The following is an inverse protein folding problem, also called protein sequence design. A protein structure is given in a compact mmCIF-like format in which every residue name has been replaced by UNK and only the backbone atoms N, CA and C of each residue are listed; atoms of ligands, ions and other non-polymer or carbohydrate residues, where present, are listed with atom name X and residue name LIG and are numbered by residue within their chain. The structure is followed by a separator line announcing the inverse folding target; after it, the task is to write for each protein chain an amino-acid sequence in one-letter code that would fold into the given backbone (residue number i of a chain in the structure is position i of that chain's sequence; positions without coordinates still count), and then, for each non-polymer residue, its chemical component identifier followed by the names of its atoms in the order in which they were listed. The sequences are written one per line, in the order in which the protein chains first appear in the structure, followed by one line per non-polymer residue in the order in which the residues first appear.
data_IF_853659031861
#
_entry.id   IF_853659031861
#
_cell.length_a   1.000
_cell.length_b   1.000
_cell.length_c   1.000
_cell.angle_alpha   90.00
_cell.angle_beta   90.00
_cell.angle_gamma   90.00
#
_symmetry.space_group_name_H-M   'P 1'
#
loop_
_entity.id
_entity.type
_entity.pdbx_description
1 polymer ?
#
# COMPACT_ATOMS: atom_id res chain seq x y z
N UNK A 1 45.57 -109.20 16.66
CA UNK A 1 46.20 -108.50 17.21
C UNK A 1 47.25 -107.22 15.79
N UNK A 2 46.56 -107.54 14.57
CA UNK A 2 47.04 -106.49 13.95
C UNK A 2 46.16 -105.51 13.09
N UNK A 3 44.59 -105.77 13.33
CA UNK A 3 43.72 -105.25 13.06
C UNK A 3 43.36 -104.09 13.65
N UNK A 4 43.77 -104.11 15.05
CA UNK A 4 43.54 -102.07 15.93
C UNK A 4 44.47 -100.97 15.01
N UNK A 5 45.46 -101.58 14.84
CA UNK A 5 46.49 -100.05 14.23
C UNK A 5 45.88 -99.68 12.86
N UNK A 6 45.31 -100.27 11.91
CA UNK A 6 45.31 -100.21 10.76
C UNK A 6 43.52 -99.14 10.91
N UNK A 7 42.78 -99.19 11.53
CA UNK A 7 41.47 -98.51 11.74
C UNK A 7 42.13 -97.41 12.97
N UNK A 8 42.90 -97.52 13.57
CA UNK A 8 43.35 -96.03 14.50
C UNK A 8 44.30 -95.25 12.90
N UNK A 9 45.08 -95.76 12.02
CA UNK A 9 45.40 -94.74 10.84
C UNK A 9 44.67 -94.50 10.11
N UNK A 10 43.21 -95.02 9.85
CA UNK A 10 41.96 -94.63 9.12
C UNK A 10 41.93 -93.37 9.23
N UNK A 11 41.30 -93.48 10.76
CA UNK A 11 40.53 -92.34 11.79
C UNK A 11 41.31 -91.24 11.45
N UNK A 12 42.64 -91.24 11.71
CA UNK A 12 43.72 -90.49 11.88
C UNK A 12 43.90 -89.27 10.12
N UNK A 13 43.79 -90.36 9.21
CA UNK A 13 43.70 -89.66 7.76
C UNK A 13 42.29 -89.27 7.56
N UNK A 14 41.38 -89.86 8.35
CA UNK A 14 40.20 -88.98 7.90
C UNK A 14 39.75 -88.00 8.56
N UNK A 15 40.29 -88.02 10.35
CA UNK A 15 40.54 -86.85 10.72
C UNK A 15 41.52 -85.41 10.24
N UNK A 16 42.48 -85.48 9.74
CA UNK A 16 43.44 -84.83 9.03
C UNK A 16 42.20 -84.21 7.41
N UNK A 17 41.87 -85.21 6.65
CA UNK A 17 41.27 -85.19 5.37
C UNK A 17 39.88 -83.76 5.52
N UNK A 18 39.41 -84.11 6.66
CA UNK A 18 38.52 -83.13 7.16
C UNK A 18 38.61 -81.87 7.74
N UNK A 19 39.70 -81.88 8.42
CA UNK A 19 40.73 -80.68 9.00
C UNK A 19 41.25 -79.72 7.65
N UNK A 20 42.10 -81.01 6.30
CA UNK A 20 42.40 -80.17 5.30
C UNK A 20 40.97 -79.53 4.70
N UNK A 21 40.06 -80.11 4.20
CA UNK A 21 39.00 -79.77 3.79
C UNK A 21 38.49 -78.38 3.95
N UNK A 22 37.97 -78.41 5.66
CA UNK A 22 37.66 -77.33 6.29
C UNK A 22 38.59 -76.02 6.25
N UNK A 23 40.29 -76.25 6.30
CA UNK A 23 40.82 -75.05 5.81
C UNK A 23 41.01 -74.95 4.75
N UNK A 24 40.74 -75.78 3.48
CA UNK A 24 40.29 -75.03 1.92
C UNK A 24 39.40 -74.35 1.80
N UNK A 25 38.10 -74.59 2.68
CA UNK A 25 36.53 -73.79 2.26
C UNK A 25 36.79 -72.55 2.75
N UNK A 26 37.52 -72.86 4.17
CA UNK A 26 37.71 -71.12 5.02
C UNK A 26 39.09 -70.03 4.26
N UNK A 27 39.84 -70.90 3.38
CA UNK A 27 40.86 -70.23 2.48
C UNK A 27 40.02 -69.86 1.47
N UNK A 28 38.93 -70.37 1.12
CA UNK A 28 37.75 -69.93 -0.20
C UNK A 28 36.80 -68.55 -0.17
N UNK A 29 36.69 -68.58 1.52
CA UNK A 29 35.36 -67.24 1.63
C UNK A 29 36.45 -66.86 2.33
N UNK A 30 37.77 -66.87 2.53
CA UNK A 30 38.69 -65.49 2.34
C UNK A 30 39.05 -64.80 1.12
N UNK A 31 39.05 -65.27 0.41
CA UNK A 31 38.92 -65.11 -0.99
C UNK A 31 37.94 -64.44 -1.47
N UNK A 32 36.75 -64.99 -1.25
CA UNK A 32 35.47 -64.11 -2.00
C UNK A 32 35.26 -63.19 -0.83
N UNK A 33 35.88 -63.11 0.24
CA UNK A 33 35.49 -62.27 0.99
C UNK A 33 36.40 -60.69 0.40
N UNK A 34 37.55 -61.33 0.47
CA UNK A 34 38.93 -59.95 -0.13
C UNK A 34 38.01 -59.71 -1.02
N UNK A 35 37.77 -60.25 -2.25
CA UNK A 35 36.86 -59.54 -3.63
C UNK A 35 35.60 -58.95 -3.33
N UNK A 36 35.03 -59.41 -2.75
CA UNK A 36 33.97 -58.47 -2.36
C UNK A 36 34.13 -57.22 -1.63
N UNK A 37 34.90 -56.93 -0.59
CA UNK A 37 35.53 -55.86 -0.16
C UNK A 37 36.54 -54.85 -1.67
N UNK A 38 37.14 -55.40 -2.07
CA UNK A 38 37.85 -54.81 -3.24
C UNK A 38 37.08 -53.94 -4.46
N UNK A 39 35.66 -55.04 -4.42
CA UNK A 39 34.91 -54.47 -5.39
C UNK A 39 34.35 -53.38 -4.92
N UNK A 40 33.71 -53.65 -3.95
CA UNK A 40 32.73 -52.00 -2.93
C UNK A 40 34.03 -51.37 -2.73
N UNK A 41 34.97 -51.34 -2.68
CA UNK A 41 36.13 -50.21 -2.34
C UNK A 41 36.04 -49.56 -3.59
N UNK A 42 36.44 -50.48 -5.15
CA UNK A 42 36.53 -49.77 -5.87
C UNK A 42 35.05 -49.29 -6.57
N UNK A 43 34.13 -49.42 -6.31
CA UNK A 43 33.10 -48.89 -7.02
C UNK A 43 32.85 -47.42 -5.53
N UNK A 44 32.81 -47.36 -4.91
CA UNK A 44 32.69 -46.44 -3.89
C UNK A 44 34.00 -45.27 -3.87
N UNK A 45 35.22 -45.66 -4.53
CA UNK A 45 35.88 -44.82 -5.39
C UNK A 45 35.83 -43.93 -6.44
N UNK A 46 35.24 -44.83 -6.84
CA UNK A 46 34.93 -45.08 -8.49
C UNK A 46 33.32 -43.53 -7.78
N UNK A 47 32.43 -43.81 -7.48
CA UNK A 47 31.54 -43.11 -7.14
C UNK A 47 32.10 -41.57 -6.22
N UNK A 48 32.83 -41.88 -5.26
CA UNK A 48 33.51 -40.50 -5.07
C UNK A 48 34.10 -39.69 -6.06
N UNK A 49 34.88 -40.33 -6.81
CA UNK A 49 35.82 -39.62 -8.04
C UNK A 49 35.16 -38.92 -9.05
N UNK A 50 33.36 -39.57 -8.85
CA UNK A 50 32.71 -39.06 -10.03
C UNK A 50 31.68 -37.84 -8.75
N UNK A 51 31.41 -37.79 -7.73
CA UNK A 51 30.87 -36.51 -6.92
C UNK A 51 31.69 -35.42 -7.07
N UNK A 52 33.24 -35.81 -6.37
CA UNK A 52 34.19 -34.75 -6.32
C UNK A 52 34.30 -34.06 -7.93
N UNK A 53 34.53 -34.89 -8.67
CA UNK A 53 34.50 -33.76 -10.04
C UNK A 53 33.10 -33.03 -10.39
N UNK A 54 31.98 -33.32 -10.06
CA UNK A 54 30.40 -33.22 -10.32
C UNK A 54 30.70 -31.45 -9.45
N UNK A 55 31.22 -31.91 -7.97
CA UNK A 55 30.75 -30.47 -7.20
C UNK A 55 32.12 -29.52 -7.83
N UNK A 56 33.32 -30.13 -8.38
CA UNK A 56 34.09 -29.28 -8.79
C UNK A 56 33.60 -28.00 -9.74
N UNK A 57 33.24 -28.76 -10.88
CA UNK A 57 32.69 -28.06 -11.64
C UNK A 57 31.45 -26.97 -11.20
N UNK A 58 30.25 -27.44 -10.45
CA UNK A 58 29.75 -26.65 -9.53
C UNK A 58 30.32 -25.55 -8.93
N UNK A 59 31.40 -25.79 -8.51
CA UNK A 59 32.37 -24.59 -7.79
C UNK A 59 32.64 -23.74 -8.79
N UNK A 60 33.42 -23.76 -10.04
CA UNK A 60 33.72 -22.99 -10.68
C UNK A 60 32.73 -22.15 -11.44
N UNK A 61 31.51 -23.00 -11.71
CA UNK A 61 30.59 -22.47 -12.54
C UNK A 61 29.96 -20.96 -11.22
N UNK A 62 30.00 -21.48 -10.30
CA UNK A 62 29.40 -20.72 -9.13
C UNK A 62 30.25 -20.03 -8.94
N UNK A 63 31.84 -19.88 -8.87
CA UNK A 63 32.80 -19.02 -8.95
C UNK A 63 33.19 -18.31 -10.36
N UNK A 64 32.22 -18.59 -11.22
CA UNK A 64 32.51 -17.91 -12.71
C UNK A 64 30.94 -16.38 -12.46
N UNK A 65 30.09 -17.32 -12.25
CA UNK A 65 29.06 -16.62 -12.03
C UNK A 65 28.87 -15.08 -10.71
N UNK A 66 29.52 -15.80 -9.91
CA UNK A 66 29.99 -14.66 -8.88
C UNK A 66 30.98 -13.40 -9.69
N UNK A 67 32.10 -14.01 -10.01
CA UNK A 67 33.14 -12.87 -10.58
C UNK A 67 32.53 -11.88 -11.85
N UNK A 68 31.27 -12.61 -12.58
CA UNK A 68 30.69 -11.58 -13.29
C UNK A 68 29.57 -10.98 -12.98
N UNK A 69 28.90 -10.87 -11.75
CA UNK A 69 28.34 -10.47 -11.01
C UNK A 69 28.81 -9.27 -10.09
N UNK A 70 30.02 -9.41 -9.83
CA UNK A 70 30.88 -8.67 -9.33
C UNK A 70 31.26 -7.53 -10.16
N UNK A 71 32.32 -7.90 -11.52
CA UNK A 71 32.50 -6.77 -12.45
C UNK A 71 31.11 -5.92 -13.09
N UNK A 72 29.68 -6.96 -12.76
CA UNK A 72 28.75 -5.87 -13.09
C UNK A 72 28.11 -4.95 -12.23
N UNK A 73 28.45 -5.10 -11.20
CA UNK A 73 28.14 -4.19 -10.28
C UNK A 73 29.25 -2.92 -9.45
N UNK A 74 30.82 -3.57 -10.24
CA UNK A 74 31.52 -2.51 -10.63
C UNK A 74 31.55 -1.26 -11.38
N UNK A 75 31.20 -1.90 -12.85
CA UNK A 75 30.55 -1.12 -13.74
C UNK A 75 29.42 0.17 -13.26
N UNK A 76 28.61 -0.94 -12.45
CA UNK A 76 27.05 0.15 -12.00
C UNK A 76 27.65 1.66 -11.07
N UNK A 77 28.39 1.01 -10.27
CA UNK A 77 28.91 2.35 -9.28
C UNK A 77 29.56 3.37 -9.85
N UNK A 78 30.47 2.68 -10.75
CA UNK A 78 31.49 3.58 -11.25
C UNK A 78 30.73 4.82 -12.31
N UNK A 79 29.49 4.53 -12.61
CA UNK A 79 28.66 5.63 -13.37
C UNK A 79 28.12 6.26 -13.21
N UNK A 80 27.70 6.14 -11.64
CA UNK A 80 26.68 7.10 -11.32
C UNK A 80 27.47 8.42 -10.84
N UNK A 81 26.91 9.56 -11.95
CA UNK A 81 26.97 11.02 -11.71
C UNK A 81 25.74 11.69 -12.44
N UNK A 82 24.63 12.53 -11.71
CA UNK A 82 24.58 14.16 -12.49
C UNK A 82 23.40 14.74 -11.59
N UNK A 83 23.69 15.99 -11.48
CA UNK A 83 23.18 16.99 -10.83
C UNK A 83 21.86 17.50 -11.09
N UNK A 84 20.76 17.59 -10.77
CA UNK A 84 19.25 17.92 -10.02
C UNK A 84 19.59 19.54 -10.59
N UNK A 85 18.76 19.71 -10.85
CA UNK A 85 17.66 21.53 -11.22
C UNK A 85 16.29 21.61 -11.03
N UNK A 86 15.32 21.38 -10.27
CA UNK A 86 14.08 22.72 -10.18
C UNK A 86 13.11 22.26 -11.96
N UNK A 87 11.81 22.11 -11.23
CA UNK A 87 10.43 22.42 -10.34
C UNK A 87 9.58 21.84 -10.82
N UNK A 88 7.62 22.15 -10.70
CA UNK A 88 6.89 20.87 -10.24
C UNK A 88 6.11 20.20 -11.06
N UNK A 89 5.79 19.34 -10.13
CA UNK A 89 4.54 18.26 -10.13
C UNK A 89 4.87 17.36 -11.46
N UNK A 90 4.64 15.76 -11.21
CA UNK A 90 5.02 14.61 -11.87
C UNK A 90 3.25 14.52 -12.73
N UNK A 91 2.86 15.52 -13.77
CA UNK A 91 1.58 15.61 -14.69
C UNK A 91 2.20 15.45 -16.23
N UNK A 92 1.59 14.75 -16.77
CA UNK A 92 1.99 14.74 -18.35
C UNK A 92 2.08 16.60 -19.20
N UNK A 93 2.69 16.44 -20.24
CA UNK A 93 3.02 17.75 -20.60
C UNK A 93 1.01 18.12 -21.39
N UNK A 94 1.42 19.25 -21.22
CA UNK A 94 -0.08 19.75 -21.60
C UNK A 94 -0.40 19.49 -23.38
N UNK A 95 0.36 18.87 -23.77
CA UNK A 95 0.81 18.63 -25.33
C UNK A 95 -0.33 17.36 -25.74
N UNK A 96 0.50 16.17 -24.70
CA UNK A 96 -0.39 15.12 -24.51
C UNK A 96 -1.22 15.08 -24.20
N UNK A 97 -1.58 15.65 -22.96
CA UNK A 97 -3.11 16.03 -22.55
C UNK A 97 -4.31 16.59 -23.41
N UNK A 98 -3.97 17.31 -24.39
CA UNK A 98 -4.96 17.93 -25.29
C UNK A 98 -5.18 17.14 -26.81
N UNK A 99 -4.42 16.43 -26.64
CA UNK A 99 -4.26 15.18 -27.81
C UNK A 99 -5.31 14.17 -27.52
N UNK A 100 -5.63 14.10 -25.88
CA UNK A 100 -6.95 13.10 -25.80
C UNK A 100 -6.39 11.73 -25.92
N UNK A 101 -6.85 11.06 -26.19
CA UNK A 101 -6.59 9.00 -27.07
C UNK A 101 -4.98 8.93 -27.33
N UNK A 102 -5.13 9.60 -28.27
CA UNK A 102 -3.22 9.73 -29.48
C UNK A 102 -2.41 10.38 -28.59
N UNK A 103 -2.72 11.22 -27.32
CA UNK A 103 -1.73 11.84 -26.61
C UNK A 103 -1.47 10.59 -25.32
N UNK A 104 -2.57 10.04 -25.04
CA UNK A 104 -2.19 9.13 -24.05
C UNK A 104 -1.01 8.09 -24.79
N UNK A 105 -1.37 7.35 -25.49
CA UNK A 105 -0.92 6.48 -26.40
C UNK A 105 0.83 7.36 -26.54
N UNK A 106 0.80 8.38 -27.59
CA UNK A 106 2.20 8.81 -27.38
C UNK A 106 3.32 9.20 -25.90
N UNK A 107 2.42 9.52 -24.94
CA UNK A 107 2.88 9.40 -23.61
C UNK A 107 3.25 8.07 -22.57
N UNK A 108 2.37 7.07 -23.15
CA UNK A 108 3.21 5.77 -22.96
C UNK A 108 4.22 5.46 -23.44
N UNK A 109 4.37 5.24 -24.72
CA UNK A 109 5.50 4.92 -25.83
C UNK A 109 6.77 6.06 -25.36
N UNK A 110 6.32 7.51 -25.03
CA UNK A 110 7.80 7.63 -24.57
C UNK A 110 8.11 7.77 -23.05
N UNK A 111 6.88 7.32 -22.26
CA UNK A 111 7.31 6.92 -21.03
C UNK A 111 8.43 5.74 -20.76
N UNK A 112 7.87 4.65 -21.50
CA UNK A 112 8.72 3.27 -22.11
C UNK A 112 10.15 3.41 -22.26
N UNK A 113 10.11 4.44 -23.38
CA UNK A 113 11.56 4.81 -24.38
C UNK A 113 12.69 5.52 -23.22
N UNK A 114 11.83 6.49 -22.08
CA UNK A 114 13.00 6.97 -21.37
C UNK A 114 13.43 6.36 -20.24
N UNK A 115 12.30 5.59 -19.63
CA UNK A 115 13.04 4.37 -18.82
C UNK A 115 13.76 3.62 -19.17
N UNK A 116 13.50 2.66 -20.56
CA UNK A 116 14.26 2.06 -21.48
C UNK A 116 15.55 2.67 -21.31
N UNK A 117 15.69 3.59 -22.11
CA UNK A 117 17.27 4.44 -21.90
C UNK A 117 17.44 5.04 -20.19
N UNK A 118 17.35 4.98 -19.78
CA UNK A 118 17.67 5.39 -17.67
C UNK A 118 17.80 3.73 -17.19
N UNK A 119 17.40 2.47 -17.93
CA UNK A 119 17.46 1.49 -17.54
C UNK A 119 19.15 0.47 -17.85
N UNK A 120 19.98 0.23 -17.49
CA UNK A 120 21.13 -0.31 -18.08
C UNK A 120 21.11 -1.79 -19.22
N UNK A 121 20.15 -2.28 -18.31
CA UNK A 121 19.32 -3.82 -19.01
C UNK A 121 18.01 -3.40 -20.03
N UNK A 122 17.80 -2.50 -20.57
CA UNK A 122 15.98 -2.16 -21.13
C UNK A 122 15.83 -3.34 -22.35
N UNK A 123 16.43 -3.86 -22.91
CA UNK A 123 16.17 -5.05 -24.85
C UNK A 123 15.66 -6.56 -23.78
N UNK A 124 16.20 -6.62 -22.28
CA UNK A 124 15.75 -7.89 -21.61
C UNK A 124 14.67 -7.80 -20.57
N UNK A 125 14.05 -6.40 -20.06
CA UNK A 125 13.62 -6.41 -19.13
C UNK A 125 12.11 -5.81 -19.67
N UNK A 126 11.25 -6.34 -19.00
CA UNK A 126 9.23 -5.61 -18.97
C UNK A 126 9.07 -4.58 -18.81
N UNK A 127 9.05 -3.65 -18.77
CA UNK A 127 8.82 -2.04 -18.25
C UNK A 127 7.41 -2.04 -18.26
N UNK A 128 6.67 -2.27 -16.42
CA UNK A 128 5.64 -2.22 -16.03
C UNK A 128 5.27 -0.89 -15.46
N UNK A 129 3.82 -0.26 -16.15
CA UNK A 129 3.89 1.07 -15.50
C UNK A 129 1.91 1.34 -15.15
N UNK A 130 2.59 1.85 -13.81
CA UNK A 130 0.84 1.92 -13.41
C UNK A 130 0.59 3.49 -12.77
N UNK A 131 0.12 4.10 -13.38
CA UNK A 131 -0.47 5.60 -12.98
C UNK A 131 -1.71 5.59 -12.04
N UNK A 132 -2.13 5.68 -10.41
CA UNK A 132 -2.92 5.57 -9.79
C UNK A 132 -3.15 7.34 -9.39
N UNK A 133 -4.69 7.52 -9.91
CA UNK A 133 -5.04 8.67 -9.48
C UNK A 133 -6.58 8.88 -9.36
N UNK A 134 -6.90 10.19 -8.53
CA UNK A 134 -8.30 10.44 -8.63
C UNK A 134 -8.59 11.00 -10.23
N UNK A 135 -9.28 10.55 -10.93
CA UNK A 135 -9.47 10.69 -12.13
C UNK A 135 -10.71 12.51 -12.07
N UNK A 136 -11.57 12.22 -11.21
CA UNK A 136 -12.50 13.71 -11.20
C UNK A 136 -11.48 14.90 -10.45
N UNK A 137 -10.66 14.39 -9.61
CA UNK A 137 -9.98 15.44 -8.76
C UNK A 137 -9.18 16.14 -9.78
N UNK A 138 -8.32 15.38 -10.65
CA UNK A 138 -7.29 16.13 -11.77
C UNK A 138 -8.44 16.30 -12.93
N UNK A 139 -9.24 15.63 -13.51
CA UNK A 139 -10.10 16.56 -14.66
C UNK A 139 -10.39 18.01 -14.24
N UNK A 140 -10.80 17.82 -13.39
CA UNK A 140 -11.35 19.67 -12.68
C UNK A 140 -9.93 20.60 -12.48
N UNK A 141 -8.81 19.74 -11.79
CA UNK A 141 -7.84 21.00 -11.49
C UNK A 141 -6.98 21.01 -12.84
N UNK A 142 -7.03 20.01 -14.11
CA UNK A 142 -6.18 20.38 -15.15
C UNK A 142 -7.22 21.46 -15.92
N UNK A 143 -8.26 21.23 -16.35
CA UNK A 143 -9.46 22.15 -16.77
C UNK A 143 -9.51 23.73 -15.72
N UNK A 144 -8.84 23.80 -14.65
CA UNK A 144 -9.29 24.68 -14.20
C UNK A 144 -7.49 25.76 -14.35
N UNK A 145 -6.77 24.47 -14.83
CA UNK A 145 -5.80 25.35 -14.88
C UNK A 145 -5.20 25.69 -17.01
N UNK A 146 -6.38 25.19 -17.58
CA UNK A 146 -6.47 25.43 -19.06
C UNK A 146 -5.54 24.40 -19.56
N UNK A 147 -4.78 23.31 -18.86
CA UNK A 147 -4.52 22.16 -19.63
C UNK A 147 -5.17 21.64 -20.96
N UNK A 148 -6.66 21.59 -20.43
CA UNK A 148 -7.40 20.37 -21.19
C UNK A 148 -8.64 21.67 -21.07
N UNK A 149 -9.50 21.35 -22.23
CA UNK A 149 -10.63 22.02 -22.74
C UNK A 149 -12.09 21.53 -22.41
N UNK A 150 -11.75 20.00 -22.14
CA UNK A 150 -12.61 19.08 -21.26
C UNK A 150 -12.13 18.47 -20.59
N UNK A 151 -12.93 18.03 -19.44
CA UNK A 151 -12.63 17.15 -18.31
C UNK A 151 -12.39 15.46 -19.00
N UNK A 152 -13.11 15.96 -20.63
CA UNK A 152 -13.34 13.97 -21.20
C UNK A 152 -11.79 13.91 -21.83
N UNK A 153 -11.23 14.65 -22.35
CA UNK A 153 -9.38 14.55 -22.85
C UNK A 153 -9.20 13.93 -21.89
N UNK A 154 -8.75 14.45 -20.19
CA UNK A 154 -8.33 13.67 -19.37
C UNK A 154 -8.67 12.30 -19.68
N UNK A 155 -9.94 12.25 -19.65
CA UNK A 155 -10.74 10.92 -19.74
C UNK A 155 -10.12 9.69 -21.04
N UNK A 156 -10.29 10.50 -22.28
CA UNK A 156 -9.16 9.61 -23.19
C UNK A 156 -8.22 9.98 -23.04
N UNK A 157 -7.03 10.17 -22.63
CA UNK A 157 -5.83 10.45 -22.15
C UNK A 157 -6.02 9.45 -21.55
N UNK A 158 -6.39 8.74 -20.33
CA UNK A 158 -6.41 7.86 -19.39
C UNK A 158 -6.56 6.45 -19.92
N UNK A 159 -7.68 6.50 -21.43
CA UNK A 159 -7.75 5.27 -22.08
C UNK A 159 -7.19 5.07 -23.24
N UNK A 160 -6.01 6.28 -23.77
CA UNK A 160 -5.45 6.04 -24.87
C UNK A 160 -3.66 5.60 -24.17
N UNK A 161 -3.58 5.96 -22.88
CA UNK A 161 -2.57 5.01 -21.83
C UNK A 161 -2.57 4.19 -21.97
N UNK A 162 -3.85 3.42 -21.11
CA UNK A 162 -3.97 2.13 -21.13
C UNK A 162 -3.71 0.98 -22.04
N UNK A 163 -4.52 1.33 -23.14
CA UNK A 163 -4.90 1.03 -24.35
C UNK A 163 -2.78 1.08 -25.26
N UNK A 164 -1.92 1.62 -25.03
CA UNK A 164 -0.45 1.59 -25.35
C UNK A 164 -0.16 0.91 -25.21
N UNK A 165 -0.03 -0.56 -23.96
CA UNK A 165 0.69 -0.89 -23.90
C UNK A 165 -0.21 -2.34 -22.95
N UNK A 166 -0.05 -3.55 -22.77
CA UNK A 166 -1.00 -4.81 -22.25
C UNK A 166 0.05 -4.33 -21.03
N UNK A 167 1.54 -4.04 -20.39
CA UNK A 167 1.72 -3.62 -19.50
C UNK A 167 1.54 -2.19 -18.56
N UNK A 168 0.35 -1.56 -19.10
CA UNK A 168 0.49 -0.15 -18.78
C UNK A 168 -0.77 0.04 -18.67
N UNK A 169 -1.02 0.39 -17.31
CA UNK A 169 -2.70 0.68 -16.64
C UNK A 169 -2.81 2.25 -16.04
N UNK A 170 -3.81 2.83 -16.33
CA UNK A 170 -4.15 3.83 -15.38
C UNK A 170 -5.40 3.59 -14.48
N UNK A 171 -5.18 3.63 -13.56
CA UNK A 171 -6.12 3.31 -12.24
C UNK A 171 -7.16 4.27 -11.88
N UNK A 172 -8.13 4.70 -12.36
CA UNK A 172 -9.31 5.84 -11.04
C UNK A 172 -9.24 5.18 -9.97
N UNK A 173 -9.04 5.81 -8.90
CA UNK A 173 -9.45 5.33 -7.09
C UNK A 173 -10.07 5.94 -7.04
N UNK A 174 -11.18 6.82 -7.65
CA UNK A 174 -11.97 7.58 -6.64
C UNK A 174 -12.24 8.89 -5.75
N UNK A 175 -12.99 8.65 -4.99
CA UNK A 175 -12.87 9.74 -3.96
C UNK A 175 -12.54 9.33 -2.23
N UNK A 176 -11.62 9.93 -2.06
CA UNK A 176 -11.05 10.02 -0.65
C UNK A 176 -9.62 10.02 -0.55
N UNK A 177 -9.33 10.88 0.39
CA UNK A 177 -7.58 10.79 1.04
C UNK A 177 -7.12 9.52 0.84
N UNK A 178 -5.58 9.77 0.69
CA UNK A 178 -5.12 8.30 0.93
C UNK A 178 -5.63 7.16 0.01
N UNK A 179 -6.30 6.86 -0.86
CA UNK A 179 -6.44 5.93 -1.53
C UNK A 179 -5.80 5.38 -2.33
N UNK A 180 -5.07 6.46 -3.24
CA UNK A 180 -4.04 6.42 -4.41
C UNK A 180 -2.83 6.01 -3.46
N UNK A 181 -2.60 6.67 -2.19
CA UNK A 181 -1.24 6.16 -1.62
C UNK A 181 -0.83 4.73 -0.68
N UNK A 182 -2.31 4.68 -0.30
CA UNK A 182 -2.34 2.90 -0.05
C UNK A 182 -2.02 2.10 -0.93
N UNK A 183 -2.21 2.28 -2.36
CA UNK A 183 -2.37 1.58 -3.51
C UNK A 183 -0.59 1.35 -4.20
N UNK A 184 -0.35 2.97 -3.77
CA UNK A 184 0.67 2.48 -4.56
C UNK A 184 2.03 2.28 -3.02
N UNK A 185 2.04 2.03 -1.82
CA UNK A 185 2.48 1.52 -0.76
C UNK A 185 2.82 0.18 -1.02
N UNK A 186 1.69 -0.34 -1.12
CA UNK A 186 1.42 -1.77 -1.08
C UNK A 186 1.85 -2.40 -2.45
N UNK A 187 1.70 -1.37 -3.66
CA UNK A 187 2.09 -1.97 -4.60
C UNK A 187 3.90 -2.23 -4.59
N UNK A 188 4.38 -0.91 -4.27
CA UNK A 188 5.83 -0.52 -3.95
C UNK A 188 6.22 -2.43 -3.30
N UNK A 189 5.59 -2.56 -1.90
CA UNK A 189 6.19 -3.68 -1.07
C UNK A 189 6.32 -5.24 -1.96
N UNK A 190 4.82 -5.00 -2.59
CA UNK A 190 5.32 -6.66 -3.49
C UNK A 190 5.63 -6.47 -4.67
N UNK A 191 6.51 -5.11 -4.99
CA UNK A 191 7.14 -5.64 -6.10
C UNK A 191 9.03 -5.74 -6.17
N UNK A 192 8.72 -5.54 -4.42
CA UNK A 192 10.52 -5.36 -3.82
C UNK A 192 10.11 -6.73 -3.18
N UNK A 193 9.18 -7.45 -3.07
CA UNK A 193 9.29 -8.59 -2.74
C UNK A 193 9.89 -9.48 -4.12
N UNK A 194 9.39 -8.68 -5.15
CA UNK A 194 9.70 -9.93 -6.09
C UNK A 194 11.07 -9.78 -6.56
N UNK A 195 11.75 -10.97 -6.77
CA UNK A 195 13.18 -10.99 -7.38
C UNK A 195 13.23 -10.92 -8.98
N UNK A 196 12.43 -11.33 -9.63
CA UNK A 196 12.33 -10.96 -10.71
C UNK A 196 12.06 -8.99 -11.28
N UNK A 197 12.10 -8.05 -10.31
CA UNK A 197 11.70 -6.70 -10.27
C UNK A 197 13.30 -6.54 -9.96
N UNK A 198 13.52 -5.84 -11.34
CA UNK A 198 15.30 -5.19 -11.24
C UNK A 198 15.53 -4.20 -10.38
N UNK A 199 14.21 -2.60 -10.64
CA UNK A 199 13.51 -1.18 -10.56
C UNK A 199 12.59 -1.27 -9.69
N UNK A 200 12.55 -0.80 -9.24
CA UNK A 200 11.25 0.02 -8.95
C UNK A 200 11.32 1.63 -9.24
N UNK A 201 10.24 2.58 -9.44
CA UNK A 201 10.52 3.61 -10.30
C UNK A 201 9.21 4.64 -9.36
N UNK A 202 9.52 5.37 -9.10
CA UNK A 202 8.26 6.27 -8.06
C UNK A 202 7.86 7.32 -7.92
N UNK A 203 6.45 7.70 -8.91
CA UNK A 203 6.38 8.71 -9.33
C UNK A 203 5.84 9.49 -7.85
N UNK A 204 6.50 9.91 -6.42
CA UNK A 204 5.69 10.26 -5.48
C UNK A 204 6.57 11.11 -4.84
N UNK A 205 7.91 11.89 -5.80
CA UNK A 205 8.73 13.18 -5.48
C UNK A 205 8.16 14.63 -4.67
N UNK A 206 6.68 14.70 -4.68
CA UNK A 206 5.49 16.15 -4.28
C UNK A 206 5.30 15.69 -2.83
N UNK A 207 5.09 14.57 -2.02
CA UNK A 207 4.67 14.33 -1.25
C UNK A 207 5.07 13.54 0.51
N UNK A 208 5.91 14.35 0.87
CA UNK A 208 6.37 14.00 2.19
C UNK A 208 5.75 12.94 3.19
N UNK A 209 4.53 12.93 2.92
CA UNK A 209 3.85 11.70 3.40
C UNK A 209 4.76 10.21 2.99
N UNK A 210 5.40 10.31 2.29
CA UNK A 210 5.78 9.40 1.85
C UNK A 210 7.34 8.74 2.34
N UNK A 211 7.86 9.98 3.08
CA UNK A 211 9.37 9.72 3.60
C UNK A 211 9.39 8.80 4.48
N UNK A 212 8.33 8.58 5.68
CA UNK A 212 8.83 7.98 6.67
C UNK A 212 8.28 6.06 5.70
N UNK A 213 7.61 6.14 4.99
CA UNK A 213 7.49 4.77 4.04
C UNK A 213 9.00 4.34 3.07
N UNK A 214 9.41 5.48 2.77
CA UNK A 214 10.91 5.20 1.84
C UNK A 214 12.24 5.06 2.86
N UNK A 215 11.93 5.54 4.53
CA UNK A 215 13.31 5.60 5.64
C UNK A 215 12.53 3.66 6.04
N UNK A 216 11.64 3.26 5.91
CA UNK A 216 11.31 1.91 6.36
C UNK A 216 11.65 0.89 5.15
N UNK A 217 11.46 1.06 4.32
CA UNK A 217 11.92 0.83 2.86
C UNK A 217 13.40 0.44 2.39
N UNK A 218 13.98 1.26 3.07
CA UNK A 218 15.37 2.05 2.58
C UNK A 218 16.47 1.53 3.89
N UNK A 219 15.94 1.51 4.60
CA UNK A 219 17.10 0.87 5.88
C UNK A 219 17.74 -0.60 5.55
N UNK A 220 17.09 -1.21 4.76
CA UNK A 220 17.68 -2.29 3.60
C UNK A 220 18.40 -1.73 2.78
N UNK A 221 19.78 -1.80 2.67
CA UNK A 221 20.79 -1.23 1.65
C UNK A 221 20.00 -1.71 0.34
N UNK A 222 19.86 -3.02 0.33
CA UNK A 222 19.67 -3.84 -1.29
C UNK A 222 18.37 -3.19 -1.66
N UNK A 223 17.86 -3.01 -0.80
CA UNK A 223 16.28 -2.22 -1.14
C UNK A 223 15.89 -0.74 -1.67
N UNK A 224 17.55 -0.26 -1.02
CA UNK A 224 17.75 1.34 -1.71
C UNK A 224 18.16 1.53 -2.61
N UNK A 225 19.12 0.60 -3.05
CA UNK A 225 19.44 0.25 -4.57
C UNK A 225 18.42 0.44 -5.51
N UNK A 226 17.31 -0.75 -5.37
CA UNK A 226 16.13 -0.81 -6.08
C UNK A 226 15.27 0.22 -6.59
N UNK A 227 15.24 0.99 -5.62
CA UNK A 227 14.28 1.91 -5.48
C UNK A 227 14.79 3.41 -6.09
N UNK A 228 13.85 4.16 -6.79
CA UNK A 228 14.34 5.51 -7.71
C UNK A 228 12.89 6.33 -7.71
N UNK A 229 13.40 7.36 -6.85
CA UNK A 229 12.11 8.24 -7.18
C UNK A 229 12.14 9.09 -8.35
N UNK A 230 11.08 9.21 -9.36
CA UNK A 230 10.78 9.25 -10.39
C UNK A 230 10.36 11.11 -10.00
N UNK A 231 10.99 11.89 -10.45
CA UNK A 231 11.23 13.40 -10.34
C UNK A 231 10.06 14.72 -11.58
N UNK A 232 8.96 14.85 -11.31
CA UNK A 232 8.25 15.99 -12.11
C UNK A 232 8.05 17.29 -11.45
N UNK A 233 8.77 16.86 -9.94
CA UNK A 233 8.93 18.49 -9.12
C UNK A 233 9.89 18.01 -8.44
N UNK A 234 10.84 18.58 -7.75
CA UNK A 234 12.30 18.60 -6.57
C UNK A 234 11.26 17.80 -6.38
N UNK A 235 12.04 17.15 -5.19
CA UNK A 235 11.86 16.02 -3.96
C UNK A 235 12.04 16.54 -2.63
N UNK A 236 10.31 16.27 -2.10
CA UNK A 236 10.78 16.79 -0.92
C UNK A 236 12.07 16.72 0.18
N UNK A 237 12.73 17.78 0.26
CA UNK A 237 13.47 17.47 1.42
C UNK A 237 13.49 16.13 2.38
N UNK A 238 12.11 16.05 3.23
CA UNK A 238 12.14 14.15 3.96
C UNK A 238 12.32 13.48 2.99
N UNK A 239 12.12 13.28 1.52
CA UNK A 239 12.38 11.83 0.67
C UNK A 239 13.75 12.07 -0.06
N UNK A 240 14.17 13.32 0.12
CA UNK A 240 15.88 13.56 -0.14
C UNK A 240 16.66 13.21 0.44
N UNK A 241 16.24 12.93 2.30
CA UNK A 241 17.09 12.40 3.42
C UNK A 241 17.42 10.89 3.46
N UNK A 242 16.15 10.54 2.77
CA UNK A 242 16.16 8.59 2.31
C UNK A 242 17.06 8.08 1.74
N UNK A 243 18.35 8.99 1.19
CA UNK A 243 19.19 8.61 -0.14
C UNK A 243 18.64 8.35 -1.16
N UNK A 244 17.59 7.98 -1.54
CA UNK A 244 17.28 7.39 -3.00
C UNK A 244 17.70 8.12 -3.99
N UNK A 245 17.97 7.44 -4.93
CA UNK A 245 18.26 7.70 -6.62
C UNK A 245 17.15 8.70 -6.94
N UNK A 246 17.51 9.86 -7.32
CA UNK A 246 16.46 10.48 -8.26
C UNK A 246 16.79 10.79 -9.47
N UNK A 247 15.44 10.51 -10.51
CA UNK A 247 15.52 10.24 -11.35
C UNK A 247 14.82 11.40 -12.72
N UNK A 248 14.54 12.22 -13.33
CA UNK A 248 14.17 13.12 -14.02
C UNK A 248 13.90 13.32 -15.21
N UNK A 249 12.40 13.20 -15.92
CA UNK A 249 11.80 12.72 -16.98
C UNK A 249 11.14 14.17 -17.22
N UNK A 250 12.24 14.95 -17.78
CA UNK A 250 11.52 16.27 -18.36
C UNK A 250 11.12 16.44 -19.87
N UNK A 251 11.03 15.62 -20.08
CA UNK A 251 10.03 15.69 -21.61
C UNK A 251 8.68 14.77 -21.59
N UNK A 252 8.96 14.22 -20.46
CA UNK A 252 7.13 13.73 -21.04
C UNK A 252 6.48 14.15 -19.40
N UNK A 253 6.87 14.63 -18.45
CA UNK A 253 6.53 15.17 -17.42
C UNK A 253 6.70 16.94 -17.37
N UNK A 254 5.84 17.67 -16.98
CA UNK A 254 5.91 18.98 -17.16
C UNK A 254 7.14 19.38 -15.34
N UNK A 255 7.42 20.45 -15.61
CA UNK A 255 7.82 21.17 -14.39
C UNK A 255 7.69 22.15 -13.45
N UNK A 256 6.53 22.41 -13.67
CA UNK A 256 5.31 23.82 -13.72
C UNK A 256 3.83 23.19 -12.64
N UNK A 257 3.53 24.24 -11.16
CA UNK A 257 2.79 24.00 -10.76
C UNK A 257 1.97 24.03 -12.01
N UNK A 258 0.31 23.96 -11.90
CA UNK A 258 -1.20 24.16 -12.24
C UNK A 258 -1.50 25.67 -11.69
N UNK A 259 -1.46 26.40 -12.18
CA UNK A 259 -1.93 27.83 -12.01
C UNK A 259 -2.96 28.06 -12.39
N UNK A 260 -3.73 28.83 -11.53
CA UNK A 260 -5.35 28.74 -12.16
C UNK A 260 -5.42 30.47 -12.85
N UNK A 261 -5.50 30.33 -14.41
CA UNK A 261 -5.35 31.11 -15.24
C UNK A 261 -6.77 32.02 -15.73
N UNK A 262 -7.34 31.76 -14.69
CA UNK A 262 -8.95 32.52 -14.57
C UNK A 262 -8.73 33.87 -15.07
N UNK A 263 -7.91 35.07 -14.91
CA UNK A 263 -7.67 36.02 -14.26
C UNK A 263 -6.82 36.98 -14.67
N UNK A 264 -6.60 37.33 -16.37
CA UNK A 264 -5.58 38.24 -17.37
C UNK A 264 -6.93 38.98 -17.78
N UNK A 265 -7.28 40.04 -17.81
CA UNK A 265 -7.52 41.40 -18.32
C UNK A 265 -6.86 42.34 -18.06
N UNK A 266 -6.16 43.34 -19.06
CA UNK A 266 -5.14 44.40 -18.73
C UNK A 266 -5.83 45.71 -17.88
N UNK A 267 -5.16 46.43 -16.79
CA UNK A 267 -5.82 47.80 -16.25
C UNK A 267 -4.59 48.21 -15.81
N UNK A 268 -4.54 49.39 -16.17
CA UNK A 268 -3.70 50.82 -16.09
C UNK A 268 -3.42 50.97 -14.61
N UNK A 269 -2.27 51.50 -14.61
CA UNK A 269 -1.46 52.10 -13.25
C UNK A 269 -2.26 52.88 -12.46
N UNK A 270 -2.26 52.47 -11.28
CA UNK A 270 -1.62 53.98 -10.26
C UNK A 270 -1.17 53.50 -8.68
N UNK A 271 -0.04 53.92 -8.79
CA UNK A 271 0.57 53.57 -7.52
C UNK A 271 0.23 54.40 -6.22
N UNK A 272 0.54 53.35 -5.37
CA UNK A 272 0.49 53.57 -3.63
C UNK A 272 0.64 52.49 -2.69
N UNK A 273 1.73 52.69 -2.15
CA UNK A 273 2.48 51.91 -1.41
C UNK A 273 2.47 50.99 0.21
N UNK A 274 2.81 50.24 0.47
CA UNK A 274 2.78 49.71 1.79
C UNK A 274 2.07 48.23 2.23
N UNK A 275 2.95 47.25 2.30
CA UNK A 275 2.89 45.61 2.99
C UNK A 275 1.75 45.33 3.62
N UNK A 276 1.37 44.00 3.79
CA UNK A 276 0.38 43.12 4.69
C UNK A 276 -0.24 42.39 3.99
N UNK A 277 0.62 40.92 4.29
CA UNK A 277 0.25 39.96 4.86
C UNK A 277 -1.10 39.27 4.85
N UNK A 278 -2.00 38.67 3.64
CA UNK A 278 -3.24 38.94 3.88
C UNK A 278 -3.63 36.88 3.02
N UNK A 279 -3.68 35.83 3.33
CA UNK A 279 -4.52 34.57 4.05
C UNK A 279 -6.13 34.62 3.65
N UNK A 280 -6.49 33.65 2.83
CA UNK A 280 -7.58 33.52 1.85
C UNK A 280 -8.72 33.34 3.13
N UNK A 281 -9.32 34.62 4.00
CA UNK A 281 -10.58 34.52 4.46
C UNK A 281 -11.41 35.97 3.93
N UNK A 282 -11.82 35.97 2.42
CA UNK A 282 -13.04 37.12 2.42
C UNK A 282 -13.64 36.28 0.98
N UNK A 283 -14.54 35.55 1.35
CA UNK A 283 -15.30 35.76 0.10
C UNK A 283 -16.48 34.52 0.72
N UNK A 284 -17.22 35.91 1.44
CA UNK A 284 -18.92 35.63 1.62
C UNK A 284 -19.62 37.05 2.49
N UNK A 285 -19.33 37.97 1.44
CA UNK A 285 -20.37 39.36 2.00
C UNK A 285 -21.21 39.38 0.88
N UNK A 286 -22.60 38.44 0.65
CA UNK A 286 -24.12 38.77 0.21
C UNK A 286 -24.48 37.60 0.06
N UNK A 287 -24.86 37.31 1.52
CA UNK A 287 -26.08 36.23 1.46
C UNK A 287 -26.34 35.95 3.24
N UNK A 288 -27.86 36.27 3.08
CA UNK A 288 -28.53 36.41 4.67
C UNK A 288 -28.02 35.20 5.77
N UNK A 289 -28.18 35.57 6.64
CA UNK A 289 -27.90 34.78 7.96
C UNK A 289 -28.88 33.41 7.78
N UNK A 290 -27.90 31.99 8.10
CA UNK A 290 -28.51 30.65 7.97
C UNK A 290 -29.16 30.46 8.97
N UNK A 291 -30.57 30.13 9.47
CA UNK A 291 -31.52 29.80 10.28
C UNK A 291 -30.86 29.39 11.20
N UNK A 292 -31.12 29.58 12.48
CA UNK A 292 -30.53 28.57 13.86
C UNK A 292 -31.21 27.33 13.71
N UNK A 293 -30.47 26.39 14.22
CA UNK A 293 -31.56 24.65 14.19
C UNK A 293 -31.52 24.76 15.40
N UNK A 294 -32.94 24.88 15.82
CA UNK A 294 -33.83 24.31 16.81
C UNK A 294 -34.57 23.52 16.87
N UNK A 295 -33.96 22.34 17.86
CA UNK A 295 -34.10 20.79 17.34
C UNK A 295 -35.10 20.64 19.06
N UNK A 296 -36.81 20.09 18.34
CA UNK A 296 -37.89 20.12 19.54
C UNK A 296 -37.41 18.64 20.13
N UNK A 297 -36.91 18.74 21.04
CA UNK A 297 -36.56 17.44 21.83
C UNK A 297 -36.82 18.00 23.12
N UNK A 298 -38.32 17.06 23.55
CA UNK A 298 -38.83 16.74 24.51
C UNK A 298 -39.06 15.52 24.69
N UNK A 299 -38.12 14.31 25.09
CA UNK A 299 -38.14 13.34 25.62
C UNK A 299 -38.49 13.14 27.59
N UNK A 300 -39.64 12.57 27.83
CA UNK A 300 -39.82 12.32 29.20
C UNK A 300 -39.60 11.07 29.28
N UNK A 301 -39.12 10.90 30.76
CA UNK A 301 -38.73 9.75 31.51
C UNK A 301 -40.25 8.87 31.88
N UNK A 302 -39.58 7.38 30.98
CA UNK A 302 -40.32 6.05 31.39
C UNK A 302 -39.85 4.97 31.98
N UNK A 303 -39.90 4.93 33.40
CA UNK A 303 -39.77 3.11 34.06
C UNK A 303 -40.86 2.24 33.41
N UNK A 304 -40.13 0.93 33.48
CA UNK A 304 -40.32 0.10 32.73
C UNK A 304 -41.62 -0.73 32.83
N UNK A 305 -42.32 -1.09 31.91
CA UNK A 305 -43.66 -2.26 31.79
C UNK A 305 -43.77 -2.63 30.70
N UNK A 306 -43.42 -4.42 31.24
CA UNK A 306 -43.41 -5.27 30.47
C UNK A 306 -44.48 -5.79 29.73
N UNK A 307 -44.09 -5.59 28.24
CA UNK A 307 -44.51 -5.62 27.30
C UNK A 307 -43.82 -6.69 25.86
N UNK A 308 -44.51 -7.16 25.30
CA UNK A 308 -43.91 -8.25 24.44
C UNK A 308 -44.51 -7.62 23.22
N UNK A 309 -43.51 -7.10 22.38
CA UNK A 309 -43.87 -7.88 20.64
C UNK A 309 -43.25 -7.05 19.92
N UNK A 310 -42.28 -7.58 18.97
CA UNK A 310 -41.66 -7.05 17.77
C UNK A 310 -41.23 -6.22 17.38
N UNK A 311 -39.92 -5.90 17.19
CA UNK A 311 -38.69 -5.17 16.34
C UNK A 311 -38.80 -5.91 15.24
N UNK A 312 -38.99 -5.24 13.63
CA UNK A 312 -38.00 -5.61 12.91
C UNK A 312 -36.93 -5.74 12.92
N UNK A 313 -36.00 -7.26 13.02
CA UNK A 313 -35.06 -7.30 13.44
C UNK A 313 -33.93 -7.05 12.55
N UNK A 314 -34.17 -5.42 12.12
CA UNK A 314 -33.00 -5.74 10.68
C UNK A 314 -31.74 -4.91 11.05
N UNK A 315 -31.00 -6.48 10.72
CA UNK A 315 -29.48 -6.35 10.93
C UNK A 315 -28.95 -6.00 9.90
N UNK A 316 -27.82 -4.75 10.26
CA UNK A 316 -27.02 -4.26 8.78
C UNK A 316 -25.88 -5.14 8.52
N UNK A 317 -25.88 -6.51 9.00
CA UNK A 317 -24.33 -6.92 8.70
C UNK A 317 -24.22 -7.77 9.66
N UNK A 318 -23.13 -8.40 9.36
CA UNK A 318 -22.16 -10.06 10.29
C UNK A 318 -22.14 -8.95 11.79
N UNK A 319 -21.91 -7.89 11.44
CA UNK A 319 -21.39 -7.01 13.40
C UNK A 319 -22.13 -6.49 13.62
N UNK A 320 -23.74 -6.51 12.91
CA UNK A 320 -24.84 -6.06 13.63
C UNK A 320 -24.67 -4.21 14.07
N UNK A 321 -25.48 -4.02 14.77
CA UNK A 321 -26.38 -2.95 15.29
C UNK A 321 -24.76 -2.25 16.14
N UNK A 322 -24.72 -1.20 16.19
CA UNK A 322 -23.88 -0.11 16.88
C UNK A 322 -24.36 -0.47 18.52
N UNK A 323 -23.66 -0.48 19.48
CA UNK A 323 -24.44 -0.45 20.92
C UNK A 323 -24.90 1.15 21.22
N UNK A 324 -26.71 0.93 21.93
CA UNK A 324 -26.73 2.22 21.70
C UNK A 324 -25.70 2.98 23.14
N UNK A 325 -25.94 4.60 23.05
CA UNK A 325 -24.89 5.44 23.76
C UNK A 325 -26.08 5.96 24.39
N UNK A 326 -26.22 6.52 25.90
CA UNK A 326 -26.35 7.05 26.90
C UNK A 326 -26.43 8.30 26.58
N UNK A 327 -27.40 9.33 26.23
CA UNK A 327 -27.15 10.78 25.84
C UNK A 327 -27.89 11.52 26.93
N UNK A 328 -26.57 12.37 27.61
CA UNK A 328 -27.15 13.73 28.59
C UNK A 328 -27.24 15.01 27.45
N UNK A 329 -28.61 15.71 27.42
CA UNK A 329 -28.41 16.19 26.45
C UNK A 329 -27.53 18.26 26.92
N UNK A 330 -27.16 18.21 28.10
CA UNK A 330 -26.38 19.61 28.33
C UNK A 330 -25.24 18.98 27.88
N UNK A 331 -24.87 17.93 28.12
CA UNK A 331 -23.14 17.69 27.75
C UNK A 331 -23.28 17.58 26.53
N UNK A 332 -24.35 17.43 25.42
CA UNK A 332 -24.17 17.25 24.25
C UNK A 332 -24.18 18.28 23.33
N UNK A 333 -24.83 19.59 23.88
CA UNK A 333 -24.99 20.93 23.60
C UNK A 333 -23.37 21.17 23.80
N UNK A 334 -22.85 21.30 25.42
CA UNK A 334 -22.01 22.25 25.51
C UNK A 334 -20.51 21.84 24.65
N UNK A 335 -20.78 20.45 24.56
CA UNK A 335 -20.32 19.90 23.50
C UNK A 335 -19.55 20.51 22.09
N UNK A 336 -21.04 20.50 21.44
CA UNK A 336 -21.44 21.19 20.20
C UNK A 336 -21.25 22.55 20.13
N UNK A 337 -20.99 23.55 21.17
CA UNK A 337 -20.50 24.63 21.26
C UNK A 337 -19.24 25.05 20.81
N UNK A 338 -18.46 23.98 20.96
CA UNK A 338 -17.01 23.75 20.87
C UNK A 338 -16.66 24.37 19.48
N UNK A 339 -16.05 25.16 19.04
CA UNK A 339 -15.57 25.37 17.62
C UNK A 339 -14.33 25.47 17.33
N UNK A 340 -13.80 25.59 16.05
CA UNK A 340 -12.42 25.73 15.67
C UNK A 340 -11.37 24.72 16.46
N UNK A 341 -10.51 25.86 17.02
CA UNK A 341 -9.33 25.36 17.72
C UNK A 341 -9.65 25.01 19.12
N UNK A 342 -10.87 25.05 19.26
CA UNK A 342 -11.07 24.40 20.86
C UNK A 342 -11.90 23.29 20.59
N UNK A 343 -11.82 22.64 19.51
CA UNK A 343 -12.51 20.85 19.13
C UNK A 343 -11.78 20.33 20.16
N UNK A 344 -12.19 19.12 20.80
CA UNK A 344 -12.06 17.96 21.38
C UNK A 344 -11.44 16.70 20.80
N UNK A 345 -9.96 15.85 20.60
CA UNK A 345 -9.84 14.88 19.96
C UNK A 345 -10.57 14.06 20.08
N UNK A 346 -11.33 13.49 19.21
CA UNK A 346 -11.96 12.42 19.07
C UNK A 346 -11.11 11.02 19.76
N UNK A 347 -10.07 10.86 18.63
CA UNK A 347 -9.19 10.01 18.97
C UNK A 347 -8.38 9.65 20.27
N UNK A 348 -7.93 11.09 21.04
CA UNK A 348 -7.42 11.34 22.53
C UNK A 348 -8.55 10.50 22.85
N UNK A 349 -9.57 11.48 23.02
CA UNK A 349 -10.57 10.74 24.38
C UNK A 349 -11.24 9.51 24.36
N UNK A 350 -11.62 8.48 23.07
CA UNK A 350 -12.54 7.59 22.95
C UNK A 350 -11.37 6.41 22.38
N UNK A 351 -10.11 6.97 22.25
CA UNK A 351 -9.34 5.54 22.07
C UNK A 351 -8.28 5.69 23.02
N UNK A 352 -7.93 6.44 23.47
CA UNK A 352 -6.61 6.81 24.41
C UNK A 352 -5.43 7.68 23.85
N UNK A 353 -4.36 7.37 23.78
CA UNK A 353 -3.34 9.04 23.71
C UNK A 353 -3.66 9.16 21.84
N UNK A 354 -3.45 10.30 21.65
CA UNK A 354 -3.32 10.57 20.19
C UNK A 354 -2.12 10.81 19.17
N UNK A 355 -2.27 9.48 18.53
CA UNK A 355 -1.18 9.48 17.81
C UNK A 355 0.18 10.84 17.25
N UNK A 356 -1.08 11.75 16.71
CA UNK A 356 -0.16 13.09 16.85
C UNK A 356 0.51 13.87 17.59
N UNK A 357 0.11 13.38 19.41
CA UNK A 357 0.56 14.02 20.40
C UNK A 357 0.50 15.48 20.24
N UNK A 358 1.49 16.44 19.99
CA UNK A 358 1.62 17.85 20.03
C UNK A 358 1.37 19.28 18.99
N UNK A 359 1.16 17.75 17.99
CA UNK A 359 0.64 18.42 16.63
C UNK A 359 -0.40 18.15 15.70
N UNK A 360 -1.24 17.87 16.92
CA UNK A 360 -2.91 17.89 16.74
C UNK A 360 -3.22 19.17 17.37
N UNK A 361 -4.15 19.77 16.12
CA UNK A 361 -4.83 20.90 16.01
C UNK A 361 -6.10 20.57 16.65
N UNK A 362 -6.56 19.68 17.66
CA UNK A 362 -7.34 19.11 18.46
C UNK A 362 -6.85 19.48 19.95
N UNK A 363 -7.89 20.16 20.81
CA UNK A 363 -7.64 19.84 22.69
C UNK A 363 -7.34 18.73 22.79
N UNK A 364 -6.25 18.09 23.54
CA UNK A 364 -5.81 16.99 24.58
C UNK A 364 -5.94 17.19 25.49
N UNK A 365 -5.62 18.28 26.46
CA UNK A 365 -5.89 18.93 27.46
C UNK A 365 -7.33 19.08 28.30
N UNK A 366 -7.81 18.57 27.81
CA UNK A 366 -9.37 18.42 28.90
C UNK A 366 -9.83 17.19 29.68
N UNK A 367 -10.15 17.21 30.68
CA UNK A 367 -10.68 16.26 31.70
C UNK A 367 -12.90 16.03 31.62
N UNK A 368 -12.56 15.16 29.91
CA UNK A 368 -14.49 15.47 30.32
C UNK A 368 -14.89 14.59 31.07
N UNK A 369 -16.35 14.77 31.51
CA UNK A 369 -17.02 14.29 32.31
C UNK A 369 -17.45 12.63 31.34
N UNK A 370 -17.87 11.79 32.01
CA UNK A 370 -18.79 10.48 31.20
C UNK A 370 -19.70 11.25 30.31
N UNK A 371 -20.81 11.53 30.83
CA UNK A 371 -21.96 12.23 29.69
C UNK A 371 -21.18 13.37 28.93
N UNK A 372 -20.22 13.71 28.83
CA UNK A 372 -18.75 14.45 27.75
C UNK A 372 -18.33 13.43 27.28
N UNK A 373 -17.87 12.03 27.11
CA UNK A 373 -17.73 11.37 26.70
C UNK A 373 -18.80 10.53 25.74
N UNK A 374 -19.78 10.11 26.48
CA UNK A 374 -20.78 10.02 25.62
C UNK A 374 -21.47 10.51 24.44
N UNK A 375 -21.22 12.46 24.72
CA UNK A 375 -21.68 13.08 23.81
C UNK A 375 -20.48 13.31 22.74
N UNK A 376 -19.21 13.40 23.03
CA UNK A 376 -18.42 13.04 21.94
C UNK A 376 -18.05 11.48 20.89
N UNK A 377 -18.48 10.72 21.57
CA UNK A 377 -18.57 9.39 20.76
C UNK A 377 -20.09 9.10 20.23
N UNK A 378 -20.96 10.09 20.39
CA UNK A 378 -22.02 9.90 19.31
C UNK A 378 -21.62 11.14 18.26
N UNK A 379 -21.21 12.21 18.47
CA UNK A 379 -20.74 12.82 17.38
C UNK A 379 -19.66 12.24 16.24
N UNK A 380 -19.16 11.32 16.88
CA UNK A 380 -18.00 10.25 16.10
C UNK A 380 -18.90 9.51 15.63
N UNK A 381 -19.98 9.02 15.62
CA UNK A 381 -20.98 8.14 15.14
C UNK A 381 -21.55 8.24 14.27
N UNK A 382 -21.56 9.72 14.12
CA UNK A 382 -23.16 10.01 13.03
C UNK A 382 -21.94 10.41 11.89
N UNK A 383 -20.61 10.04 12.01
CA UNK A 383 -19.65 9.90 10.77
C UNK A 383 -19.81 8.17 10.57
N UNK A 384 -19.49 7.92 9.13
CA UNK A 384 -19.98 6.55 8.97
C UNK A 384 -18.42 6.49 8.71
N UNK A 385 -17.85 4.96 9.15
CA UNK A 385 -17.06 4.23 8.84
C UNK A 385 -16.31 3.42 7.70
N UNK A 386 -15.60 3.91 7.29
CA UNK A 386 -15.05 3.77 5.75
C UNK A 386 -15.27 2.38 5.00
N UNK A 387 -15.21 1.15 6.16
CA UNK A 387 -15.19 0.18 6.23
C UNK A 387 -16.42 -0.59 6.51
N UNK A 388 -17.96 0.27 6.99
CA UNK A 388 -18.96 0.16 7.02
C UNK A 388 -19.14 -1.78 8.18
N UNK A 389 -19.93 -2.63 7.87
CA UNK A 389 -20.85 -3.79 8.27
C UNK A 389 -18.75 -4.61 8.21
N UNK A 390 -18.28 -4.75 7.43
CA UNK A 390 -17.16 -5.08 7.07
C UNK A 390 -15.51 -4.63 8.14
N UNK A 391 -16.03 -3.56 9.24
CA UNK A 391 -15.07 -3.02 9.89
C UNK A 391 -15.05 -4.20 11.14
N UNK A 392 -13.30 -4.79 11.41
CA UNK A 392 -12.96 -5.69 12.02
C UNK A 392 -12.46 -4.81 13.23
N UNK A 393 -12.54 -3.87 13.76
CA UNK A 393 -11.68 -2.85 14.44
C UNK A 393 -12.93 -2.61 15.68
N UNK A 394 -12.23 -3.75 16.88
CA UNK A 394 -13.32 -3.62 17.73
C UNK A 394 -13.71 -2.45 18.95
N UNK A 395 -12.76 -1.58 18.84
CA UNK A 395 -12.92 -0.42 19.20
C UNK A 395 -13.31 0.99 18.19
N UNK A 396 -13.86 0.78 17.09
CA UNK A 396 -14.06 2.02 16.21
C UNK A 396 -15.04 2.68 16.84
N UNK A 397 -14.71 3.76 16.69
CA UNK A 397 -15.66 5.20 17.05
C UNK A 397 -16.25 5.83 16.46
N UNK A 398 -16.47 5.16 15.10
CA UNK A 398 -17.35 5.53 13.91
C UNK A 398 -18.64 4.77 13.70
N UNK A 399 -19.82 4.96 13.07
CA UNK A 399 -20.98 4.54 12.95
C UNK A 399 -20.90 3.30 11.85
N UNK A 400 -21.35 2.42 12.05
CA UNK A 400 -21.07 1.23 11.26
C UNK A 400 -22.91 1.42 10.11
N UNK A 401 -23.76 1.94 11.33
CA UNK A 401 -25.32 2.36 10.61
C UNK A 401 -25.61 3.34 11.13
N UNK A 402 -26.59 4.02 10.04
CA UNK A 402 -27.10 5.42 10.57
C UNK A 402 -27.62 5.38 12.26
N UNK A 403 -27.49 6.16 13.28
CA UNK A 403 -27.71 6.24 14.98
C UNK A 403 -29.11 6.97 14.94
N UNK A 404 -29.47 7.87 12.97
CA UNK A 404 -30.36 8.80 13.45
C UNK A 404 -31.60 8.63 13.27
N UNK A 405 -32.01 7.70 13.12
CA UNK A 405 -33.26 7.04 12.25
C UNK A 405 -34.18 6.82 13.89
N UNK A 406 -35.39 7.29 12.94
CA UNK A 406 -36.15 7.63 14.81
C UNK A 406 -37.71 7.45 14.11
N UNK A 407 -38.21 6.24 14.44
CA UNK A 407 -39.90 5.95 14.00
C UNK A 407 -39.44 5.53 12.63
N UNK A 408 -38.70 5.10 12.20
CA UNK A 408 -38.47 4.96 10.36
C UNK A 408 -38.18 6.17 9.55
N UNK A 409 -37.77 6.81 10.40
CA UNK A 409 -37.46 8.50 9.64
C UNK A 409 -36.18 8.98 9.86
N UNK A 410 -35.13 8.86 8.83
CA UNK A 410 -34.10 9.56 9.04
C UNK A 410 -34.14 11.13 9.38
N UNK A 411 -33.73 11.85 10.97
CA UNK A 411 -33.38 13.15 11.09
C UNK A 411 -32.34 13.38 10.62
N UNK A 412 -31.56 13.43 10.35
CA UNK A 412 -30.72 13.98 10.37
C UNK A 412 -30.38 15.03 9.32
N UNK A 413 -30.02 16.28 8.97
CA UNK A 413 -30.11 17.64 7.84
C UNK A 413 -29.16 17.19 6.97
N UNK A 414 -28.00 16.67 7.00
CA UNK A 414 -27.11 16.44 6.22
C UNK A 414 -26.17 14.93 6.80
N UNK A 415 -27.26 13.73 6.41
CA UNK A 415 -26.66 12.53 6.18
C UNK A 415 -25.69 12.35 5.97
N UNK A 416 -25.01 11.65 6.11
CA UNK A 416 -23.24 11.02 5.60
C UNK A 416 -23.50 9.16 4.99
N UNK A 417 -25.02 8.53 5.50
CA UNK A 417 -24.94 7.16 5.44
C UNK A 417 -25.60 7.14 4.14
N UNK A 418 -25.21 5.86 3.79
CA UNK A 418 -25.51 5.31 2.83
C UNK A 418 -26.93 4.92 2.90
N UNK A 419 -28.54 4.81 1.93
CA UNK A 419 -29.37 4.62 2.11
C UNK A 419 -29.68 2.75 2.47
N UNK A 420 -28.32 1.91 2.30
CA UNK A 420 -28.41 0.48 2.60
C UNK A 420 -27.97 0.83 3.77
N UNK A 421 -27.45 1.93 4.60
CA UNK A 421 -26.78 1.43 5.96
C UNK A 421 -27.93 2.47 6.94
N UNK A 422 -29.24 2.08 6.61
CA UNK A 422 -30.82 2.43 7.40
C UNK A 422 -31.36 1.42 7.29
N UNK A 423 -32.28 1.04 8.03
CA UNK A 423 -33.23 0.35 8.43
C UNK A 423 -33.82 0.48 6.57
N UNK A 424 -35.03 -1.22 6.34
CA UNK A 424 -35.30 -1.06 5.32
C UNK A 424 -36.88 -0.50 5.03
N UNK A 425 -36.82 0.66 4.19
CA UNK A 425 -38.51 1.20 4.29
C UNK A 425 -38.21 3.04 5.01
N UNK A 426 -36.42 2.98 5.24
CA UNK A 426 -36.46 4.39 5.99
C UNK A 426 -36.75 5.58 5.16
N UNK A 427 -37.63 6.63 5.84
CA UNK A 427 -38.07 7.80 4.93
C UNK A 427 -36.56 8.90 5.66
N UNK A 428 -36.53 9.61 4.75
CA UNK A 428 -35.13 10.90 4.83
C UNK A 428 -36.48 11.92 5.03
N UNK A 429 -36.31 12.75 6.07
CA UNK A 429 -36.70 13.93 6.33
C UNK A 429 -35.78 15.37 5.67
N UNK A 430 -34.91 15.19 5.73
CA UNK A 430 -33.81 15.45 4.46
C UNK A 430 -32.91 14.81 3.62
N UNK A 431 -33.92 14.86 2.26
CA UNK A 431 -33.37 14.01 1.05
C UNK A 431 -32.07 14.33 0.41
N UNK A 432 -31.10 13.86 -0.17
CA UNK A 432 -30.56 13.86 -1.21
C UNK A 432 -30.90 13.41 -2.46
N UNK A 433 -30.02 13.98 -3.41
CA UNK A 433 -30.12 13.56 -5.20
C UNK A 433 -30.04 12.19 -5.02
N UNK A 434 -29.05 11.74 -4.34
CA UNK A 434 -28.50 10.01 -3.88
C UNK A 434 -29.58 9.58 -3.46
N UNK A 435 -30.86 9.64 -2.93
CA UNK A 435 -31.71 8.87 -1.84
C UNK A 435 -33.33 8.44 -2.54
N UNK A 436 -32.89 9.05 -3.58
CA UNK A 436 -34.39 8.88 -5.11
C UNK A 436 -34.05 7.97 -5.68
#
# INVERSE_FOLDING_TARGET
MAMGGIMDFLQRYQEYDIQRNRTHEFIKDLMLYAEHIESSLRQENNALHQELRNTRLDLDDAAQSRRDLQQRLLDIEARMGYVSQDNDNLKFREEFMRQGLEGGKKAANALRQAIALGCRDADETEIIAKVVANLNGLSKAMKRDGCVDSENDVKEFMLGFTQAKASFDFVDVGHGKERADSKIRETTRWNLRNYNCKQIVLGVSHDAGYAPFLDDLTSDASNRQRITILEGYPTVREIESTGVEILSLKTIFRGDKLVNRTSLTPSVASASSASGSISYATITQKASPPPQLTLPISLKCATPARGTKTQPLWNPGPRGLDPPIPINQVALDAIKKRKDSNKLCNNHFLRGPCAKGDECCFVHDYNPTKDEINAIALLARVNPCTNGQDCDVENCIYGHHCPSVVNGICMHPYCKFRTDEHPPGTKFKYPRTSDF
#
